data_IF_027867277563
#
_entry.id   IF_027867277563
#
_cell.length_a   1.000
_cell.length_b   1.000
_cell.length_c   1.000
_cell.angle_alpha   90.00
_cell.angle_beta   90.00
_cell.angle_gamma   90.00
#
_symmetry.space_group_name_H-M   'P 1'
#
loop_
_entity.id
_entity.type
_entity.pdbx_description
1 polymer ?
#
# COMPACT_ATOMS: atom_id res chain seq x y z
N UNK A 1 -15.10 3.73 -7.42
CA UNK A 1 -16.28 3.12 -7.76
C UNK A 1 -16.81 3.05 -8.54
N UNK A 2 -15.88 3.41 -9.59
CA UNK A 2 -16.41 3.06 -11.49
C UNK A 2 -16.20 1.19 -11.64
N UNK A 3 -15.13 0.81 -11.05
CA UNK A 3 -14.54 -0.59 -10.81
C UNK A 3 -15.51 -1.70 -10.01
N UNK A 4 -15.64 -0.96 -9.11
CA UNK A 4 -16.39 -1.94 -7.87
C UNK A 4 -17.64 -1.86 -9.08
N UNK A 5 -18.93 -0.88 -9.66
CA UNK A 5 -19.97 -1.07 -10.01
C UNK A 5 -20.07 -1.75 -11.27
N UNK A 6 -18.97 -1.79 -12.15
CA UNK A 6 -18.23 -2.45 -13.38
C UNK A 6 -18.56 -4.25 -12.53
N UNK A 7 -17.92 -4.37 -11.74
CA UNK A 7 -18.02 -5.69 -10.49
C UNK A 7 -19.32 -6.44 -10.33
N UNK A 8 -19.81 -5.75 -9.82
CA UNK A 8 -21.38 -5.83 -9.89
C UNK A 8 -22.34 -5.86 -10.98
N UNK A 9 -22.43 -5.05 -11.93
CA UNK A 9 -22.50 -5.10 -12.96
C UNK A 9 -22.59 -6.05 -14.58
N UNK A 10 -21.91 -7.07 -14.02
CA UNK A 10 -21.73 -7.80 -15.12
C UNK A 10 -22.78 -8.59 -15.69
N UNK A 11 -23.34 -7.81 -17.35
CA UNK A 11 -24.32 -9.01 -18.00
C UNK A 11 -24.76 -10.49 -17.51
N UNK A 12 -23.59 -11.36 -17.12
CA UNK A 12 -23.46 -12.52 -17.11
C UNK A 12 -23.17 -12.75 -15.26
N UNK A 13 -24.79 -13.25 -14.87
CA UNK A 13 -24.08 -13.34 -13.59
C UNK A 13 -23.75 -14.62 -13.07
N UNK A 14 -21.98 -14.49 -13.40
CA UNK A 14 -21.20 -15.83 -12.93
C UNK A 14 -20.08 -15.26 -11.51
N UNK A 15 -20.84 -16.69 -10.62
CA UNK A 15 -19.94 -16.41 -9.30
C UNK A 15 -18.84 -16.85 -9.84
N UNK A 16 -17.76 -15.88 -9.73
CA UNK A 16 -16.10 -16.29 -9.42
C UNK A 16 -15.89 -16.80 -8.27
N UNK A 17 -15.76 -18.13 -8.55
CA UNK A 17 -14.73 -18.97 -7.53
C UNK A 17 -13.44 -19.19 -7.29
N UNK A 18 -12.64 -18.90 -6.75
CA UNK A 18 -10.86 -18.86 -6.70
C UNK A 18 -11.06 -20.77 -6.67
N UNK A 19 -10.62 -20.92 -7.61
CA UNK A 19 -10.06 -22.33 -8.08
C UNK A 19 -8.40 -22.67 -7.19
N UNK A 20 -7.91 -21.63 -7.04
CA UNK A 20 -6.69 -21.94 -6.34
C UNK A 20 -5.37 -21.49 -7.74
N UNK A 21 -4.43 -21.67 -7.53
CA UNK A 21 -3.41 -22.43 -6.37
C UNK A 21 -3.87 -21.30 -5.38
N UNK A 22 -3.36 -21.25 -4.52
CA UNK A 22 -3.46 -20.66 -3.30
C UNK A 22 -2.06 -20.04 -2.95
N UNK A 23 -0.89 -20.32 -3.76
CA UNK A 23 0.21 -19.76 -3.77
C UNK A 23 0.30 -18.22 -4.15
N UNK A 24 0.68 -17.47 -3.92
CA UNK A 24 0.84 -15.98 -4.43
C UNK A 24 2.35 -16.27 -4.72
N UNK A 25 3.03 -15.63 -6.15
CA UNK A 25 4.26 -16.02 -6.67
C UNK A 25 5.09 -14.95 -6.80
N UNK A 26 4.81 -14.02 -6.16
CA UNK A 26 5.00 -12.04 -5.66
C UNK A 26 5.63 -12.10 -4.88
N UNK A 27 7.11 -11.14 -5.00
CA UNK A 27 7.53 -10.62 -4.23
C UNK A 27 7.24 -9.83 -2.74
N UNK A 28 7.43 -10.46 -1.38
CA UNK A 28 6.79 -9.67 -0.52
C UNK A 28 8.18 -8.18 -0.52
N UNK A 29 7.05 -7.68 -0.15
CA UNK A 29 8.00 -6.11 0.04
C UNK A 29 7.90 -5.48 1.70
N UNK A 30 6.51 -5.76 2.26
CA UNK A 30 6.75 -5.65 3.58
C UNK A 30 5.48 -6.60 4.18
N UNK A 31 6.12 -7.03 6.00
CA UNK A 31 5.03 -8.01 6.12
C UNK A 31 5.04 -6.83 8.13
N UNK A 32 4.04 -7.04 8.34
CA UNK A 32 3.63 -5.97 9.69
C UNK A 32 2.82 -7.13 10.48
N UNK A 33 3.24 -7.35 11.40
CA UNK A 33 2.55 -7.88 12.70
C UNK A 33 1.47 -7.08 13.70
N UNK A 34 0.28 -7.16 13.67
CA UNK A 34 -0.35 -5.70 14.43
C UNK A 34 -0.25 -6.01 15.93
N UNK A 35 -0.21 -5.03 16.53
CA UNK A 35 0.85 -4.93 17.84
C UNK A 35 0.11 -5.12 19.30
N UNK A 36 -1.60 -4.69 18.78
CA UNK A 36 -2.46 -5.06 19.48
C UNK A 36 -3.81 -6.23 19.19
N UNK A 37 -3.05 -7.18 18.18
CA UNK A 37 -3.93 -7.97 18.10
C UNK A 37 -3.27 -9.36 17.49
N UNK A 38 -2.38 -10.31 18.73
CA UNK A 38 -2.09 -11.34 18.32
C UNK A 38 -2.61 -12.26 17.06
N UNK A 39 -1.65 -12.65 16.53
CA UNK A 39 -2.53 -13.47 15.25
C UNK A 39 -3.01 -12.88 14.36
N UNK A 40 -2.84 -11.51 13.98
CA UNK A 40 -3.13 -10.81 13.23
C UNK A 40 -1.88 -9.70 11.81
N UNK A 41 -1.75 -10.19 10.91
CA UNK A 41 -0.69 -10.28 10.38
C UNK A 41 -1.11 -9.52 8.77
N UNK A 42 -0.14 -8.37 8.19
CA UNK A 42 -0.09 -8.27 6.91
C UNK A 42 0.76 -8.48 5.96
N UNK A 43 0.36 -9.09 4.90
CA UNK A 43 1.68 -9.14 3.87
C UNK A 43 1.63 -8.51 2.65
N UNK A 44 2.53 -7.35 2.70
CA UNK A 44 2.10 -6.56 1.28
C UNK A 44 2.83 -7.29 0.16
N UNK A 45 2.93 -7.33 -1.19
CA UNK A 45 3.47 -7.78 -2.33
C UNK A 45 3.26 -6.92 -3.42
N UNK A 46 4.86 -6.54 -3.75
CA UNK A 46 5.25 -6.21 -4.98
C UNK A 46 4.06 -5.65 -6.65
N UNK A 47 3.68 -6.95 -6.21
CA UNK A 47 2.99 -7.35 -7.78
C UNK A 47 1.71 -8.15 -7.37
N UNK A 48 0.92 -8.40 -6.17
CA UNK A 48 0.26 -9.65 -5.87
C UNK A 48 -0.63 -9.19 -4.47
N UNK A 49 -0.55 -7.47 -3.92
CA UNK A 49 -1.74 -7.37 -3.47
C UNK A 49 -1.65 -7.15 -2.02
N UNK A 50 -2.10 -7.19 -0.80
CA UNK A 50 -1.97 -6.95 0.08
C UNK A 50 -3.13 -7.98 0.77
N UNK A 51 -2.24 -8.63 1.60
CA UNK A 51 -2.98 -9.65 2.38
C UNK A 51 -3.15 -9.51 3.79
N UNK A 52 -4.53 -9.97 4.38
CA UNK A 52 -4.61 -10.37 5.97
C UNK A 52 -4.59 -11.61 6.31
N UNK A 53 -4.24 -11.54 7.44
CA UNK A 53 -4.47 -13.07 8.59
C UNK A 53 -4.95 -12.48 9.73
N UNK A 54 -5.46 -13.30 10.67
CA UNK A 54 -6.28 -13.00 11.70
C UNK A 54 -6.36 -14.07 12.67
N UNK A 55 -5.35 -15.39 11.67
CA UNK A 55 -5.62 -16.78 12.68
C UNK A 55 -4.26 -17.03 12.31
N UNK A 56 -3.16 -16.13 12.92
CA UNK A 56 -1.44 -16.59 13.00
C UNK A 56 -1.48 -17.71 11.03
N UNK A 57 -2.03 -16.91 10.27
CA UNK A 57 -0.98 -17.76 8.63
C UNK A 57 -2.18 -18.59 8.40
N UNK A 58 -3.48 -19.34 9.37
CA UNK A 58 -3.80 -20.60 8.60
C UNK A 58 -4.44 -20.01 7.46
N UNK A 59 -5.10 -18.92 7.60
CA UNK A 59 -6.24 -18.57 6.75
C UNK A 59 -5.66 -16.90 5.99
N UNK A 60 -5.40 -16.57 5.22
CA UNK A 60 -5.40 -15.10 4.11
C UNK A 60 -6.45 -14.95 3.54
N UNK A 61 -7.07 -13.42 3.43
CA UNK A 61 -8.06 -12.62 2.80
C UNK A 61 -6.94 -11.32 2.00
N UNK A 62 -7.04 -11.66 0.52
CA UNK A 62 -6.65 -10.14 0.26
C UNK A 62 -7.96 -9.25 0.58
N UNK A 63 -7.43 -7.68 0.70
CA UNK A 63 -8.06 -7.04 1.42
C UNK A 63 -7.94 -5.38 0.36
N UNK A 64 -6.84 -5.49 -0.96
CA UNK A 64 -7.07 -4.37 -1.48
C UNK A 64 -7.06 -4.70 -3.21
N UNK A 65 -7.65 -5.60 -3.15
CA UNK A 65 -8.13 -6.16 -4.67
C UNK A 65 -8.87 -5.74 -5.40
N UNK A 66 -10.05 -4.18 -5.16
CA UNK A 66 -11.07 -3.26 -5.58
C UNK A 66 -10.15 -2.30 -5.78
N UNK A 67 -8.82 -2.23 -5.76
CA UNK A 67 -8.01 -0.70 -6.30
C UNK A 67 -7.61 -0.51 -7.15
N UNK A 68 -7.11 0.27 -7.77
CA UNK A 68 -6.67 0.53 -8.87
C UNK A 68 -4.86 -0.18 -9.63
N UNK A 69 -4.44 -0.46 -8.33
CA UNK A 69 -2.62 -1.59 -8.59
C UNK A 69 -3.28 -2.48 -7.55
N UNK A 70 -2.09 -3.09 -8.18
CA UNK A 70 -2.08 -4.30 -7.11
C UNK A 70 0.06 -4.13 -6.51
N UNK A 71 0.31 -3.45 -6.96
CA UNK A 71 1.71 -2.87 -6.35
C UNK A 71 1.53 -2.54 -5.48
N UNK A 72 2.48 -2.77 -4.42
CA UNK A 72 2.17 -2.37 -3.19
C UNK A 72 3.95 -2.86 -2.51
N UNK A 73 4.35 -0.64 -2.34
CA UNK A 73 5.75 -0.41 -1.72
C UNK A 73 5.84 -1.07 0.16
N UNK A 74 4.84 -0.77 0.42
CA UNK A 74 4.82 -0.56 2.23
C UNK A 74 3.68 -0.35 2.63
N UNK A 75 3.46 -1.38 3.93
CA UNK A 75 2.31 -0.96 4.91
C UNK A 75 2.51 -0.56 6.10
N UNK A 76 2.15 0.24 6.65
CA UNK A 76 2.58 0.73 7.82
C UNK A 76 1.00 0.98 8.71
N UNK A 77 1.12 -0.05 10.10
CA UNK A 77 -0.02 -0.17 10.93
C UNK A 77 0.47 1.09 12.06
N UNK A 78 -0.74 2.23 12.69
CA UNK A 78 -0.95 2.82 13.50
C UNK A 78 -0.44 2.28 14.46
N UNK A 79 0.48 2.44 15.36
CA UNK A 79 0.57 1.68 16.52
C UNK A 79 -0.05 2.24 18.23
N UNK A 80 -0.76 3.65 17.74
CA UNK A 80 -1.96 3.66 18.72
C UNK A 80 -2.84 3.67 18.78
N UNK A 81 -3.67 2.96 17.41
CA UNK A 81 -4.60 2.12 16.89
C UNK A 81 -4.97 1.48 15.48
N UNK A 82 -4.78 0.25 15.58
CA UNK A 82 -4.69 -0.63 15.20
C UNK A 82 -5.49 -0.86 13.79
N UNK A 83 -7.05 -0.12 14.32
CA UNK A 83 -7.35 -0.15 12.88
C UNK A 83 -7.27 0.96 11.85
N UNK A 84 -6.21 1.68 12.28
CA UNK A 84 -5.78 2.82 11.08
C UNK A 84 -4.35 2.30 10.60
N UNK A 85 -4.18 1.91 9.25
CA UNK A 85 -3.06 1.45 7.99
C UNK A 85 -3.10 2.56 7.05
N UNK A 86 -2.28 2.63 6.66
CA UNK A 86 -1.42 3.38 5.43
C UNK A 86 -0.97 2.40 4.69
N UNK A 87 -1.21 2.49 3.13
CA UNK A 87 -0.34 1.86 2.74
C UNK A 87 -0.06 2.45 1.28
N UNK A 88 1.43 2.00 1.10
CA UNK A 88 1.98 3.04 0.09
C UNK A 88 2.15 1.99 -1.32
N UNK A 89 1.64 2.40 -2.45
CA UNK A 89 1.38 1.78 -3.76
C UNK A 89 2.89 1.84 -4.72
N UNK A 90 2.88 0.95 -5.20
CA UNK A 90 3.77 0.84 -6.35
C UNK A 90 4.95 0.11 -5.75
N UNK A 91 5.52 -0.83 -6.48
CA UNK A 91 6.88 -1.79 -5.80
C UNK A 91 7.65 -1.08 -5.52
N UNK A 92 8.84 -1.41 -4.65
CA UNK A 92 10.07 -0.52 -4.06
C UNK A 92 10.87 -1.67 -4.81
N UNK A 93 11.34 -1.37 -5.63
CA UNK A 93 13.02 -2.01 -6.47
C UNK A 93 13.88 -1.64 -5.58
N UNK A 94 14.52 -3.25 -5.17
CA UNK A 94 15.68 -3.01 -4.25
C UNK A 94 17.17 -3.24 -5.18
N UNK A 95 16.92 -3.74 -6.49
CA UNK A 95 17.72 -4.26 -7.46
C UNK A 95 17.58 -4.33 -8.36
N UNK A 96 18.26 -3.89 -9.16
CA UNK A 96 17.85 -3.32 -10.82
C UNK A 96 17.43 -4.56 -11.82
N UNK A 97 16.25 -4.20 -12.22
CA UNK A 97 15.48 -5.75 -12.67
C UNK A 97 14.31 -4.55 -13.66
N UNK A 98 13.94 -5.26 -14.68
CA UNK A 98 13.26 -4.93 -16.03
C UNK A 98 11.83 -4.13 -16.24
N UNK A 99 11.52 -4.90 -14.68
CA UNK A 99 9.82 -4.73 -14.43
C UNK A 99 9.70 -4.22 -13.14
N UNK A 100 8.44 -3.46 -12.88
CA UNK A 100 7.98 -2.87 -11.64
C UNK A 100 6.62 -2.58 -12.04
N UNK A 101 5.49 -2.84 -10.98
CA UNK A 101 4.64 -2.42 -11.17
C UNK A 101 4.26 -0.83 -10.40
N UNK A 102 3.60 -0.06 -11.24
CA UNK A 102 3.44 1.06 -10.53
C UNK A 102 2.55 1.29 -9.47
N UNK A 103 2.63 2.21 -8.36
CA UNK A 103 1.77 3.09 -7.80
C UNK A 103 0.11 3.83 -8.14
N UNK A 104 0.01 4.20 -7.31
CA UNK A 104 -1.48 5.55 -7.77
C UNK A 104 -1.34 6.30 -5.97
N UNK A 105 0.03 6.17 -5.51
CA UNK A 105 0.05 7.16 -4.38
C UNK A 105 -0.41 6.24 -2.89
N UNK A 106 -0.75 6.86 -1.42
CA UNK A 106 -0.91 6.34 -0.78
C UNK A 106 -2.54 6.48 0.03
N UNK A 107 -2.93 5.06 0.73
CA UNK A 107 -3.85 5.09 0.76
C UNK A 107 -4.37 4.85 2.15
N UNK A 108 -5.60 5.25 2.65
CA UNK A 108 -5.44 5.09 4.50
C UNK A 108 -6.99 4.08 4.81
N UNK A 109 -7.04 3.20 5.57
CA UNK A 109 -8.03 2.16 5.67
C UNK A 109 -8.27 2.95 7.20
N UNK A 110 -9.28 3.12 7.52
CA UNK A 110 -9.75 3.17 9.27
C UNK A 110 -10.44 2.22 9.87
N UNK A 111 -10.37 1.25 9.49
CA UNK A 111 -11.44 0.05 9.64
C UNK A 111 -10.54 -1.66 9.32
N UNK A 112 -9.09 -1.66 9.63
CA UNK A 112 -8.48 -2.31 9.69
C UNK A 112 -7.96 -3.48 8.47
N UNK A 113 -8.33 -2.36 7.19
CA UNK A 113 -8.11 -2.46 5.93
C UNK A 113 -9.69 -3.04 5.08
N UNK A 114 -10.57 -3.65 5.71
CA UNK A 114 -11.77 -3.48 4.92
C UNK A 114 -12.23 -2.49 3.69
N UNK A 115 -11.89 -0.88 4.54
CA UNK A 115 -12.52 -0.18 3.00
C UNK A 115 -11.06 0.94 3.15
N UNK A 116 -10.72 1.90 2.21
CA UNK A 116 -9.58 2.19 1.72
C UNK A 116 -9.99 3.69 0.97
N UNK A 117 -9.54 4.49 2.03
CA UNK A 117 -9.70 6.01 0.95
C UNK A 117 -7.85 6.58 0.33
N UNK A 118 -7.82 6.86 -0.78
CA UNK A 118 -7.03 7.00 -1.51
C UNK A 118 -6.60 8.52 -1.06
N UNK A 119 -5.18 8.97 -0.67
CA UNK A 119 -4.82 10.24 -0.01
C UNK A 119 -3.67 10.92 -0.80
N UNK A 120 -3.79 10.75 -2.17
CA UNK A 120 -2.99 11.49 -2.98
C UNK A 120 -1.81 10.67 -3.08
N UNK A 121 -0.65 11.75 -3.63
CA UNK A 121 0.79 11.41 -4.22
C UNK A 121 0.74 10.15 -5.36
N UNK A 122 -0.07 10.40 -6.05
CA UNK A 122 0.13 9.65 -7.59
C UNK A 122 1.15 9.63 -8.07
N UNK A 123 2.05 11.09 -8.05
CA UNK A 123 2.94 11.06 -9.14
C UNK A 123 4.18 10.57 -8.47
N UNK A 124 3.78 9.87 -7.03
CA UNK A 124 5.14 9.40 -6.65
C UNK A 124 5.65 7.74 -6.89
N UNK A 125 4.92 7.50 -7.97
CA UNK A 125 4.86 6.13 -8.97
C UNK A 125 5.17 4.61 -7.73
N UNK A 126 6.19 5.55 -6.42
CA UNK A 126 6.33 4.28 -5.39
C UNK A 126 6.91 4.68 -4.20
N UNK A 127 6.41 4.16 -3.66
CA UNK A 127 6.61 4.48 -2.30
C UNK A 127 7.25 2.91 -1.28
N UNK A 128 8.35 3.62 -0.97
CA UNK A 128 9.33 2.93 -0.45
C UNK A 128 9.66 2.66 1.19
N UNK A 129 8.87 3.39 1.50
CA UNK A 129 8.62 3.09 3.19
C UNK A 129 7.59 4.36 4.12
N UNK A 130 6.96 3.84 4.78
CA UNK A 130 5.89 5.07 5.48
C UNK A 130 5.98 4.39 7.23
N UNK A 131 5.84 5.28 7.85
CA UNK A 131 6.27 5.71 9.13
C UNK A 131 5.33 6.56 9.95
N UNK A 132 4.23 5.83 10.53
CA UNK A 132 3.20 6.34 11.12
C UNK A 132 4.21 6.78 13.07
N UNK A 133 3.60 8.28 13.40
CA UNK A 133 3.64 8.42 14.70
C UNK A 133 3.23 7.66 15.54
N UNK A 134 4.42 7.25 16.64
CA UNK A 134 3.69 5.83 17.85
C UNK A 134 2.34 6.29 18.43
N UNK A 135 2.39 7.94 18.95
CA UNK A 135 0.68 8.23 19.45
C UNK A 135 0.02 8.96 18.93
N UNK A 136 0.00 9.74 17.52
CA UNK A 136 -0.83 10.25 16.90
C UNK A 136 -0.50 9.55 15.43
N UNK A 137 -1.55 9.11 14.99
CA UNK A 137 -2.00 8.49 13.65
C UNK A 137 -1.93 9.19 12.59
N UNK A 138 -2.85 10.30 12.74
CA UNK A 138 -2.65 11.49 11.52
C UNK A 138 -1.25 12.15 10.80
N UNK A 139 0.10 11.81 12.15
CA UNK A 139 1.29 12.26 11.82
C UNK A 139 2.15 11.20 10.97
N UNK A 140 2.28 11.17 9.64
CA UNK A 140 3.11 10.05 8.80
C UNK A 140 3.96 11.04 7.87
N UNK A 141 4.96 10.24 7.84
CA UNK A 141 5.98 10.36 6.97
C UNK A 141 6.28 9.21 5.94
N UNK A 142 5.96 9.51 4.68
CA UNK A 142 6.69 8.84 3.43
C UNK A 142 7.95 8.84 2.55
N UNK A 143 8.27 8.41 2.17
CA UNK A 143 9.27 7.87 1.54
C UNK A 143 9.28 7.43 -0.07
N UNK A 144 8.84 8.57 -0.78
CA UNK A 144 8.92 8.80 -2.64
C UNK A 144 9.91 8.77 -3.30
N UNK A 145 10.31 7.46 -3.40
CA UNK A 145 10.91 6.92 -4.74
C UNK A 145 10.92 7.42 -6.44
N UNK A 146 9.79 7.82 -6.80
CA UNK A 146 9.84 8.77 -8.16
C UNK A 146 9.11 7.40 -9.22
N UNK A 147 9.73 7.43 -10.39
CA UNK A 147 9.50 6.90 -11.67
C UNK A 147 11.59 6.42 -11.22
N UNK A 148 11.86 5.29 -11.71
CA UNK A 148 13.18 3.80 -11.91
C UNK A 148 14.19 4.38 -13.24
N UNK A 149 13.25 4.83 -13.91
CA UNK A 149 13.83 4.80 -15.44
C UNK A 149 13.61 5.90 -16.49
N UNK A 150 13.24 7.23 -15.34
CA UNK A 150 12.92 8.52 -15.63
C UNK A 150 13.42 9.81 -15.16
N UNK A 151 13.81 10.89 -15.02
CA UNK A 151 13.43 12.04 -14.08
C UNK A 151 12.43 12.63 -13.50
N UNK A 152 12.44 12.00 -11.90
CA UNK A 152 11.38 12.43 -11.08
C UNK A 152 11.21 13.82 -10.07
N UNK A 153 10.67 14.49 -10.38
CA UNK A 153 10.30 15.78 -9.42
C UNK A 153 9.65 15.26 -8.24
N UNK A 154 9.07 13.87 -8.14
CA UNK A 154 7.96 13.63 -7.48
C UNK A 154 8.97 13.09 -6.35
N UNK A 155 10.27 12.87 -5.98
CA UNK A 155 10.99 11.64 -5.28
C UNK A 155 11.02 12.61 -3.94
N UNK A 156 11.16 12.01 -3.01
CA UNK A 156 11.93 12.51 -1.64
C UNK A 156 11.07 12.26 -0.76
N UNK A 157 10.80 12.70 0.53
CA UNK A 157 9.98 12.56 2.03
C UNK A 157 8.75 13.83 1.91
N UNK A 158 7.92 12.56 2.23
CA UNK A 158 6.46 13.58 2.26
C UNK A 158 6.15 13.25 3.82
N UNK A 159 5.65 14.49 4.17
CA UNK A 159 4.80 14.64 5.43
C UNK A 159 3.44 14.75 5.41
N UNK A 160 2.66 14.38 6.18
CA UNK A 160 0.93 15.08 6.69
C UNK A 160 1.16 14.83 8.45
N UNK A 161 0.48 15.87 8.89
CA UNK A 161 0.21 15.77 10.24
C UNK A 161 -1.27 15.95 10.49
N UNK A 162 -2.36 15.65 9.13
CA UNK A 162 -4.22 15.49 9.29
C UNK A 162 -4.47 14.31 8.54
N UNK A 163 -3.59 12.95 9.04
CA UNK A 163 -4.22 11.89 8.32
C UNK A 163 -4.32 12.04 6.68
N UNK A 164 -3.04 12.57 6.18
CA UNK A 164 -3.33 12.58 4.54
C UNK A 164 -3.98 13.26 3.86
N UNK A 165 -4.62 14.78 4.30
CA UNK A 165 -5.51 15.55 3.66
C UNK A 165 -4.75 16.47 3.02
N UNK A 166 -3.97 16.78 3.47
CA UNK A 166 -2.42 17.56 2.84
C UNK A 166 -0.88 16.89 2.89
N UNK A 167 0.01 16.85 2.30
CA UNK A 167 1.22 16.52 2.37
C UNK A 167 2.12 17.66 1.84
N UNK A 168 3.15 17.71 2.76
CA UNK A 168 4.20 18.47 2.11
C UNK A 168 5.56 17.67 2.43
N UNK A 169 6.47 18.19 1.18
CA UNK A 169 7.56 17.42 0.63
C UNK A 169 8.79 18.03 1.48
N UNK A 170 8.77 17.67 2.76
CA UNK A 170 10.27 17.73 3.79
C UNK A 170 11.46 17.54 3.85
N UNK A 171 11.46 16.56 2.42
CA UNK A 171 13.06 16.22 2.09
C UNK A 171 13.32 16.05 0.59
N UNK A 172 13.78 17.28 -0.21
CA UNK A 172 14.35 16.38 -1.46
C UNK A 172 14.98 16.98 -1.52
N UNK A 173 16.32 16.08 -2.51
CA UNK A 173 17.79 15.94 -2.95
C UNK A 173 17.91 16.77 -4.06
N UNK A 174 17.48 15.91 -4.76
CA UNK A 174 17.90 16.36 -6.58
C UNK A 174 16.61 14.85 -7.36
N UNK A 175 17.10 14.69 -8.70
CA UNK A 175 15.99 14.32 -9.55
C UNK A 175 16.20 12.95 -9.57
N UNK A 176 17.61 12.88 -9.62
CA UNK A 176 18.52 11.00 -9.25
C UNK A 176 18.46 10.62 -7.90
N UNK A 177 18.60 11.06 -6.83
CA UNK A 177 18.35 10.79 -5.16
C UNK A 177 16.81 10.20 -5.09
N UNK A 178 17.11 9.22 -4.68
CA UNK A 178 15.87 8.44 -4.31
C UNK A 178 15.73 8.13 -2.50
N UNK A 179 14.61 8.37 -2.25
CA UNK A 179 13.89 8.45 -0.65
C UNK A 179 14.39 6.75 -0.01
#
# INVERSE_FOLDING_TARGET
>A
EEYKKAKENTPFQVKWISAGPVTNSARVEALQGDPNQPGTMYVAFGSGNLWKTTNNGLDWKPIFENQPTLGIGDIAIAPSNSEILYLGTGESLRKNRNFTMPGTGVYRSDDGGETWAHLGLEETWHIGEIVVHPHNPDIVFVAAMGKFWSESTSKGIYRTINGGKDWERVLYVNEDTRA
#
